data_IF_073157648845
#
_entry.id   IF_073157648845
#
_cell.length_a   1.000
_cell.length_b   1.000
_cell.length_c   1.000
_cell.angle_alpha   90.00
_cell.angle_beta   90.00
_cell.angle_gamma   90.00
#
_symmetry.space_group_name_H-M   'P 1'
#
loop_
_entity.id
_entity.type
_entity.pdbx_description
1 polymer ?
#
# COMPACT_ATOMS: atom_id res chain seq x y z
N UNK A 1 -7.03 13.60 13.50
CA UNK A 1 -7.96 12.57 12.39
C UNK A 1 -7.10 13.46 10.82
N UNK A 2 -6.12 12.87 10.16
CA UNK A 2 -5.84 13.49 8.95
C UNK A 2 -6.90 12.91 8.08
N UNK A 3 -7.82 13.38 7.55
CA UNK A 3 -8.60 13.25 6.96
C UNK A 3 -8.25 12.98 5.06
N UNK A 4 -7.77 11.47 5.62
CA UNK A 4 -6.71 10.80 4.13
C UNK A 4 -7.54 9.95 3.21
N UNK A 5 -7.25 10.15 1.72
CA UNK A 5 -9.09 9.40 0.95
C UNK A 5 -7.66 8.15 0.30
N UNK A 6 -7.83 7.39 0.00
CA UNK A 6 -7.28 6.23 -0.50
C UNK A 6 -8.16 6.27 -2.21
N UNK A 7 -8.01 6.34 -3.02
CA UNK A 7 -8.37 5.53 -4.36
C UNK A 7 -7.31 4.94 -4.86
N UNK A 8 -7.95 3.17 -5.48
CA UNK A 8 -7.15 2.35 -6.08
C UNK A 8 -7.41 2.42 -7.52
N UNK A 9 -6.32 2.56 -8.69
CA UNK A 9 -6.57 2.11 -9.65
C UNK A 9 -5.63 1.12 -10.12
N UNK A 10 -5.75 -0.03 -9.06
CA UNK A 10 -5.22 -1.09 -9.75
C UNK A 10 -6.03 -1.85 -10.69
N UNK A 11 -5.07 -2.57 -12.11
CA UNK A 11 -6.10 -3.05 -13.11
C UNK A 11 -7.08 -2.02 -14.33
N UNK A 12 -6.31 -0.61 -14.00
CA UNK A 12 -6.90 0.53 -14.98
C UNK A 12 -6.27 0.83 -15.98
N UNK A 13 -6.75 1.28 -16.59
CA UNK A 13 -5.65 1.25 -18.35
C UNK A 13 -4.97 3.04 -17.87
N UNK A 14 -3.94 2.80 -18.98
CA UNK A 14 -3.31 4.99 -19.06
C UNK A 14 -3.85 5.60 -18.76
N UNK A 15 -5.41 5.24 -20.05
CA UNK A 15 -6.18 6.69 -20.30
C UNK A 15 -6.93 6.53 -19.24
N UNK A 16 -7.64 5.51 -18.70
CA UNK A 16 -8.45 5.66 -17.36
C UNK A 16 -7.57 6.90 -15.85
N UNK A 17 -6.58 6.20 -15.83
CA UNK A 17 -5.58 6.50 -14.84
C UNK A 17 -5.38 8.51 -15.56
N UNK A 18 -4.98 8.66 -16.37
CA UNK A 18 -4.92 9.87 -17.06
C UNK A 18 -6.30 10.83 -16.25
N UNK A 19 -7.40 9.91 -16.85
CA UNK A 19 -8.95 10.60 -17.13
C UNK A 19 -9.03 11.21 -15.11
N UNK A 20 -8.75 10.11 -14.64
CA UNK A 20 -8.69 10.20 -12.66
C UNK A 20 -7.73 11.43 -13.05
N UNK A 21 -6.47 11.35 -12.72
CA UNK A 21 -5.23 12.49 -12.41
C UNK A 21 -6.21 14.13 -12.68
N UNK A 22 -6.32 13.86 -14.05
CA UNK A 22 -7.05 15.68 -14.36
C UNK A 22 -8.72 15.64 -13.48
N UNK A 23 -9.54 15.03 -13.57
CA UNK A 23 -10.51 14.92 -12.74
C UNK A 23 -10.16 15.49 -11.45
N UNK A 24 -8.84 14.49 -10.52
CA UNK A 24 -8.96 15.02 -9.59
C UNK A 24 -8.00 16.38 -9.04
N UNK A 25 -7.38 16.33 -10.38
CA UNK A 25 -7.22 18.24 -10.55
C UNK A 25 -8.20 19.22 -10.69
N UNK A 26 -9.38 18.73 -11.14
CA UNK A 26 -10.68 19.80 -11.21
C UNK A 26 -11.40 20.06 -9.48
N UNK A 27 -10.92 19.11 -8.81
CA UNK A 27 -11.58 19.38 -7.36
C UNK A 27 -11.17 20.42 -6.45
N UNK A 28 -11.96 21.06 -5.98
CA UNK A 28 -11.81 21.88 -4.69
C UNK A 28 -10.86 21.57 -4.10
N UNK A 29 -9.72 22.08 -3.49
CA UNK A 29 -8.86 21.66 -2.63
C UNK A 29 -9.18 22.13 -1.34
N UNK A 30 -9.57 21.60 -0.37
CA UNK A 30 -9.84 21.95 0.80
C UNK A 30 -9.10 21.60 2.15
N UNK A 31 -8.23 22.30 2.69
CA UNK A 31 -6.93 22.61 3.15
C UNK A 31 -5.93 21.93 2.86
N UNK A 32 -5.17 20.71 3.53
CA UNK A 32 -4.30 20.18 3.17
C UNK A 32 -4.53 18.13 2.96
N UNK A 33 -5.72 18.32 2.71
CA UNK A 33 -6.09 16.62 2.21
C UNK A 33 -5.12 16.08 1.60
N UNK A 34 -4.51 15.13 1.58
CA UNK A 34 -3.85 14.19 0.69
C UNK A 34 -4.42 12.51 0.46
N UNK A 35 -4.41 12.60 -1.09
CA UNK A 35 -5.53 11.72 -1.65
C UNK A 35 -3.72 10.80 -1.57
N UNK A 36 -4.20 9.39 -1.43
CA UNK A 36 -3.18 7.96 -1.93
C UNK A 36 -4.01 7.39 -3.42
N UNK A 37 -2.87 7.88 -4.09
CA UNK A 37 -3.26 6.98 -5.37
C UNK A 37 -2.83 5.98 -6.10
N UNK A 38 -3.65 4.99 -5.29
CA UNK A 38 -3.15 3.34 -5.83
C UNK A 38 -2.69 2.50 -6.79
N UNK A 39 -1.76 3.00 -7.96
CA UNK A 39 -1.73 1.70 -9.07
C UNK A 39 -1.09 1.02 -9.50
N UNK A 40 -0.70 0.16 -10.53
CA UNK A 40 -0.20 -1.05 -10.87
C UNK A 40 1.35 -0.88 -10.40
N UNK A 41 2.10 -1.09 -10.57
CA UNK A 41 4.25 -0.87 -10.87
C UNK A 41 4.17 -0.32 -12.00
N UNK A 42 3.62 -0.88 -13.34
CA UNK A 42 3.83 -0.31 -14.32
C UNK A 42 3.63 1.02 -14.75
N UNK A 43 2.63 1.41 -13.86
CA UNK A 43 1.91 2.89 -14.06
C UNK A 43 2.44 4.15 -13.28
N UNK A 44 3.11 3.58 -12.06
CA UNK A 44 4.01 4.73 -11.29
C UNK A 44 4.74 5.86 -12.33
N UNK A 45 5.37 5.51 -13.07
CA UNK A 45 6.49 6.29 -13.64
C UNK A 45 5.51 7.36 -14.53
N UNK A 46 4.32 7.29 -14.88
CA UNK A 46 3.24 7.96 -15.99
C UNK A 46 2.27 8.71 -14.61
N UNK A 47 1.92 8.44 -13.34
CA UNK A 47 0.82 8.81 -12.72
C UNK A 47 2.23 9.99 -12.32
N UNK A 48 3.17 9.96 -11.63
CA UNK A 48 4.21 10.97 -11.39
C UNK A 48 4.33 12.12 -12.28
N UNK A 49 4.71 11.46 -13.34
CA UNK A 49 4.57 12.38 -14.66
C UNK A 49 3.21 13.64 -14.78
N UNK A 50 2.09 13.13 -14.71
CA UNK A 50 0.54 13.46 -14.56
C UNK A 50 0.70 14.75 -13.75
N UNK A 51 1.00 14.00 -12.31
CA UNK A 51 0.68 14.90 -11.21
C UNK A 51 1.86 15.90 -11.15
N UNK A 52 3.32 16.05 -11.43
CA UNK A 52 3.88 16.75 -11.35
C UNK A 52 3.23 17.94 -12.16
N UNK A 53 3.03 17.57 -13.10
CA UNK A 53 1.98 18.64 -13.95
C UNK A 53 1.08 19.70 -13.70
N UNK A 54 0.60 18.60 -12.91
CA UNK A 54 -1.22 19.29 -12.03
C UNK A 54 -0.67 19.72 -10.56
N UNK A 55 0.58 19.69 -10.19
CA UNK A 55 1.20 19.84 -8.76
C UNK A 55 0.08 19.50 -7.54
N UNK A 56 -0.55 18.21 -8.02
CA UNK A 56 -1.51 17.89 -6.55
C UNK A 56 -0.99 17.51 -5.75
N UNK A 57 -1.06 17.51 -4.56
CA UNK A 57 -0.53 17.04 -3.06
C UNK A 57 -1.47 15.56 -2.60
N UNK A 58 -0.81 14.84 -4.18
CA UNK A 58 -1.15 13.12 -4.28
C UNK A 58 0.28 12.37 -3.88
N UNK A 59 -0.05 11.65 -3.06
CA UNK A 59 0.89 10.43 -2.50
C UNK A 59 0.54 9.24 -3.50
N UNK A 60 1.71 9.06 -4.14
CA UNK A 60 1.64 7.40 -5.20
C UNK A 60 2.03 6.47 -4.76
N UNK A 61 0.84 5.63 -4.37
CA UNK A 61 1.06 4.39 -3.89
C UNK A 61 1.27 3.14 -5.20
N UNK A 62 1.79 2.36 -4.89
CA UNK A 62 2.14 1.11 -5.36
C UNK A 62 2.24 -0.39 -4.66
N UNK A 63 2.09 -1.15 -5.41
CA UNK A 63 1.96 -2.68 -4.43
C UNK A 63 3.01 -3.33 -4.71
N UNK A 64 3.30 -4.23 -3.91
CA UNK A 64 4.00 -5.53 -4.02
C UNK A 64 3.77 -7.14 -3.43
N UNK A 65 3.89 -8.12 -4.41
CA UNK A 65 2.99 -8.98 -3.76
C UNK A 65 1.65 -9.54 -4.28
N UNK A 66 0.99 -8.49 -4.61
CA UNK A 66 -0.53 -8.47 -4.86
C UNK A 66 -1.10 -9.25 -6.21
N UNK A 67 -1.80 -9.70 -6.05
CA UNK A 67 -3.04 -9.34 -4.79
C UNK A 67 -3.15 -10.75 -3.87
N UNK A 68 -2.47 -11.84 -4.40
CA UNK A 68 -2.01 -13.35 -3.47
C UNK A 68 -1.33 -12.96 -2.59
N UNK A 69 0.05 -12.10 -2.34
CA UNK A 69 1.48 -12.39 -1.83
C UNK A 69 1.82 -13.88 -1.96
N UNK A 70 1.61 -14.42 -2.78
CA UNK A 70 2.40 -15.78 -2.84
C UNK A 70 3.66 -15.47 -3.50
N UNK A 71 4.41 -14.61 -4.03
CA UNK A 71 4.94 -14.17 -4.50
C UNK A 71 6.83 -14.94 -3.84
N UNK A 72 7.71 -14.90 -4.53
CA UNK A 72 8.95 -15.17 -3.89
C UNK A 72 9.32 -13.93 -3.03
N UNK A 73 9.72 -13.95 -1.66
CA UNK A 73 10.08 -12.74 -1.17
C UNK A 73 10.79 -11.99 -1.74
N UNK A 74 12.09 -12.14 -2.67
CA UNK A 74 12.81 -11.12 -3.43
C UNK A 74 12.21 -10.76 -4.68
N UNK A 75 11.05 -11.32 -5.09
CA UNK A 75 10.02 -10.76 -6.06
C UNK A 75 9.71 -9.72 -5.59
N UNK A 76 8.71 -9.50 -4.28
CA UNK A 76 7.94 -8.64 -3.82
C UNK A 76 8.99 -7.74 -3.28
N UNK A 77 10.59 -7.77 -3.53
CA UNK A 77 11.57 -6.63 -2.58
C UNK A 77 11.62 -5.90 -4.25
N UNK A 78 11.71 -6.61 -5.44
CA UNK A 78 12.40 -5.88 -6.45
C UNK A 78 11.27 -5.35 -7.15
N UNK A 79 9.94 -6.02 -7.15
CA UNK A 79 8.65 -4.46 -7.20
C UNK A 79 8.37 -3.73 -6.56
N UNK A 80 8.82 -3.74 -5.33
CA UNK A 80 8.60 -2.52 -4.18
C UNK A 80 9.88 -1.68 -4.95
N UNK A 81 10.85 -2.02 -4.54
CA UNK A 81 12.46 -1.28 -5.56
C UNK A 81 12.44 -0.81 -6.79
N UNK A 82 11.49 -1.21 -7.83
CA UNK A 82 10.97 -1.12 -8.71
C UNK A 82 10.11 0.15 -8.76
N UNK A 83 9.32 0.08 -8.01
CA UNK A 83 8.43 1.22 -8.03
C UNK A 83 8.49 2.87 -7.24
N UNK A 84 9.26 2.23 -6.38
CA UNK A 84 10.20 3.57 -5.56
C UNK A 84 10.87 4.08 -6.85
N UNK A 85 12.20 3.37 -7.55
CA UNK A 85 12.67 3.69 -7.92
C UNK A 85 11.79 4.19 -9.64
N UNK A 86 10.82 4.16 -9.63
CA UNK A 86 9.80 5.23 -10.77
C UNK A 86 8.96 6.09 -9.98
N UNK A 87 9.70 6.39 -8.76
CA UNK A 87 8.81 7.63 -8.09
C UNK A 87 7.62 7.41 -7.05
N UNK A 88 7.10 6.15 -6.62
CA UNK A 88 6.13 5.97 -5.54
C UNK A 88 6.44 5.90 -4.20
N UNK A 89 6.05 6.76 -3.40
CA UNK A 89 6.28 7.11 -1.75
C UNK A 89 5.79 6.51 -0.73
N UNK A 90 5.18 5.52 -1.20
CA UNK A 90 4.78 4.51 -0.64
C UNK A 90 4.39 2.89 -1.16
N UNK A 91 4.81 1.82 -0.72
CA UNK A 91 4.70 0.51 -1.15
C UNK A 91 3.11 0.03 -0.50
N UNK A 92 2.09 -0.75 -0.83
CA UNK A 92 1.54 -1.58 0.08
C UNK A 92 1.55 -2.90 -0.46
N UNK A 93 1.77 -3.80 0.62
CA UNK A 93 2.71 -5.45 0.45
C UNK A 93 1.38 -6.52 0.63
N UNK A 94 0.90 -7.18 -0.12
CA UNK A 94 -0.12 -8.57 0.36
C UNK A 94 0.89 -9.88 0.58
N UNK A 95 0.57 -10.30 1.44
CA UNK A 95 0.59 -11.43 2.34
C UNK A 95 0.07 -12.53 1.80
N UNK A 96 0.70 -14.11 1.92
CA UNK A 96 0.13 -15.28 1.51
C UNK A 96 -0.45 -15.71 3.04
N UNK A 97 -1.83 -15.49 2.88
CA UNK A 97 -2.71 -16.23 3.78
C UNK A 97 -2.46 -17.80 4.21
N UNK A 98 -1.84 -18.20 3.52
CA UNK A 98 -1.51 -19.47 4.13
C UNK A 98 -0.02 -19.60 5.10
N UNK A 99 0.48 -18.83 4.99
CA UNK A 99 1.60 -18.07 6.35
C UNK A 99 1.40 -17.59 7.57
N UNK A 100 0.96 -19.07 8.49
CA UNK A 100 1.11 -18.62 9.98
C UNK A 100 2.17 -18.28 11.05
N UNK A 101 3.19 -18.44 10.55
CA UNK A 101 4.57 -18.14 11.28
C UNK A 101 4.74 -16.73 11.56
N UNK A 102 4.73 -15.82 12.44
CA UNK A 102 5.41 -14.39 12.28
C UNK A 102 6.98 -14.37 11.87
N UNK A 103 7.41 -15.14 12.35
CA UNK A 103 8.93 -15.11 11.58
C UNK A 103 9.77 -15.21 9.92
N UNK A 104 8.55 -16.30 9.63
CA UNK A 104 8.51 -15.73 8.20
C UNK A 104 7.80 -14.55 7.50
N UNK A 105 6.91 -14.24 8.03
CA UNK A 105 6.28 -13.14 7.44
C UNK A 105 7.50 -11.82 8.08
N UNK A 106 8.23 -11.86 9.33
CA UNK A 106 9.25 -10.75 9.30
C UNK A 106 9.95 -10.79 8.88
N UNK A 107 10.90 -11.76 8.20
CA UNK A 107 12.05 -12.04 7.40
C UNK A 107 11.74 -11.67 5.83
N UNK A 108 10.28 -11.51 5.38
CA UNK A 108 10.43 -11.38 3.92
C UNK A 108 9.45 -9.58 4.06
N UNK A 109 9.25 -9.19 5.63
CA UNK A 109 9.36 -7.70 5.53
C UNK A 109 10.15 -6.61 5.84
N UNK A 110 11.45 -7.76 6.82
CA UNK A 110 12.43 -6.82 6.52
C UNK A 110 13.19 -6.66 5.01
N UNK A 111 12.81 -7.91 4.55
CA UNK A 111 13.62 -7.85 2.85
C UNK A 111 12.61 -6.65 2.49
N UNK A 112 11.14 -6.80 2.39
CA UNK A 112 10.83 -5.61 1.67
C UNK A 112 11.20 -4.25 2.14
N UNK A 113 11.46 -4.07 3.56
CA UNK A 113 11.99 -2.77 3.97
C UNK A 113 13.27 -1.95 3.68
N UNK A 114 14.41 -3.07 3.78
CA UNK A 114 15.47 -2.73 3.12
C UNK A 114 15.63 -2.05 1.25
N UNK A 115 14.37 -2.97 0.80
CA UNK A 115 14.10 -2.56 -0.88
C UNK A 115 13.62 -1.15 -1.05
N UNK A 116 12.78 -0.55 0.11
CA UNK A 116 12.34 0.73 0.68
C UNK A 116 12.84 1.57 1.76
N UNK A 117 14.12 2.41 1.29
CA UNK A 117 14.47 2.95 2.37
C UNK A 117 13.86 4.22 2.70
N UNK A 118 13.91 4.41 4.34
CA UNK A 118 13.41 5.68 4.55
C UNK A 118 13.67 6.80 3.24
N UNK A 119 12.56 7.86 2.65
CA UNK A 119 11.19 8.13 3.91
C UNK A 119 10.12 7.35 3.23
N UNK A 120 10.44 6.53 2.31
CA UNK A 120 9.43 5.57 2.02
C UNK A 120 8.54 4.84 3.03
N UNK A 121 7.57 5.02 2.97
CA UNK A 121 5.92 4.07 4.05
C UNK A 121 5.40 2.99 3.06
N UNK A 122 5.42 2.10 4.21
CA UNK A 122 4.91 0.69 3.66
C UNK A 122 3.61 0.39 4.23
N UNK A 123 2.50 0.04 3.57
CA UNK A 123 1.35 -0.49 4.05
C UNK A 123 1.57 -2.17 3.97
N UNK A 124 0.91 -2.96 4.79
CA UNK A 124 0.54 -4.29 4.89
C UNK A 124 -1.35 -4.07 4.47
N UNK A 125 -1.50 -4.74 3.17
CA UNK A 125 -2.75 -5.49 2.57
C UNK A 125 -2.79 -6.60 3.40
N UNK A 126 -3.85 -6.96 4.03
CA UNK A 126 -4.80 -7.26 5.56
C UNK A 126 -5.50 -8.66 4.48
N UNK A 127 -5.29 -9.69 4.83
CA UNK A 127 -6.52 -10.88 4.64
C UNK A 127 -7.55 -10.31 4.60
N UNK A 128 -8.93 -11.15 4.35
CA UNK A 128 -10.39 -10.20 4.23
C UNK A 128 -10.37 -10.65 5.32
N UNK A 129 -10.28 -11.42 6.12
CA UNK A 129 -10.82 -12.21 7.68
C UNK A 129 -9.62 -12.04 8.68
N UNK A 130 -9.00 -11.13 9.29
CA UNK A 130 -8.27 -10.89 9.99
C UNK A 130 -8.17 -11.39 11.74
N UNK A 131 -9.51 -11.56 12.04
CA UNK A 131 -9.96 -11.87 13.40
C UNK A 131 -10.33 -12.99 13.13
N UNK A 132 -10.40 -13.86 12.16
CA UNK A 132 -10.48 -15.62 12.24
C UNK A 132 -9.29 -15.92 11.27
N UNK A 133 -8.50 -15.39 11.06
CA UNK A 133 -7.21 -16.18 10.44
C UNK A 133 -5.89 -16.04 11.39
N UNK A 134 -5.40 -16.94 11.97
CA UNK A 134 -3.90 -16.45 12.46
C UNK A 134 -2.81 -16.03 11.65
N UNK A 135 -2.89 -16.52 10.60
CA UNK A 135 -1.94 -15.61 9.62
C UNK A 135 -2.36 -14.21 9.75
N UNK A 136 -3.21 -13.80 9.79
CA UNK A 136 -3.30 -12.16 10.01
C UNK A 136 -2.77 -11.96 11.41
N UNK A 137 -2.66 -12.41 12.12
CA UNK A 137 -2.18 -11.96 13.25
C UNK A 137 -0.90 -11.82 12.94
N UNK A 138 -0.51 -12.95 12.87
CA UNK A 138 1.05 -12.68 12.82
C UNK A 138 1.79 -11.90 12.01
N UNK A 139 1.20 -11.90 10.71
CA UNK A 139 1.30 -10.89 9.68
C UNK A 139 0.93 -9.84 10.34
N UNK A 140 0.17 -9.33 11.25
CA UNK A 140 0.33 -7.60 11.82
C UNK A 140 1.29 -7.36 12.87
N UNK A 141 1.66 -8.20 13.31
CA UNK A 141 2.61 -8.65 14.48
C UNK A 141 4.00 -8.08 13.71
N UNK A 142 4.25 -8.94 12.68
CA UNK A 142 5.41 -8.86 11.58
C UNK A 142 5.46 -7.44 11.14
N UNK A 143 4.73 -6.86 10.64
CA UNK A 143 4.78 -5.49 10.43
C UNK A 143 4.59 -4.45 11.03
N UNK A 144 4.19 -4.82 12.46
CA UNK A 144 4.92 -3.87 13.33
C UNK A 144 5.90 -3.59 13.65
N UNK A 145 6.76 -4.93 13.86
CA UNK A 145 7.96 -5.18 14.16
C UNK A 145 8.83 -4.61 13.30
N UNK A 146 8.36 -4.59 11.68
CA UNK A 146 9.48 -4.09 10.78
C UNK A 146 9.33 -2.83 10.06
N UNK A 147 8.58 -1.78 10.66
CA UNK A 147 8.40 -0.56 11.20
C UNK A 147 7.09 -0.29 9.92
N UNK A 148 6.36 -1.04 9.59
CA UNK A 148 5.44 -0.91 8.60
C UNK A 148 4.13 0.24 9.06
N UNK A 149 3.69 1.12 8.31
CA UNK A 149 2.90 2.12 9.13
C UNK A 149 1.37 1.71 9.04
N UNK A 150 1.13 0.80 8.43
CA UNK A 150 -0.11 0.84 7.74
C UNK A 150 -0.97 -0.88 7.75
N UNK A 151 -2.58 -0.60 8.17
CA UNK A 151 -2.95 -1.70 7.53
C UNK A 151 -4.07 -0.98 6.38
N UNK A 152 -3.91 -2.22 5.07
CA UNK A 152 -4.82 -1.66 4.39
C UNK A 152 -5.81 -3.02 4.46
N UNK A 153 -7.27 -2.42 4.61
CA UNK A 153 -8.50 -3.17 4.40
C UNK A 153 -9.76 -3.12 3.79
N UNK A 154 -10.33 -3.86 2.98
CA UNK A 154 -11.09 -4.04 1.72
C UNK A 154 -12.65 -2.84 3.27
N UNK A 155 -13.19 -2.56 2.92
CA UNK A 155 -14.69 -1.79 2.99
C UNK A 155 -15.70 -3.47 4.00
N UNK A 156 -15.39 -3.01 5.19
CA UNK A 156 -16.49 -4.10 5.65
C UNK A 156 -16.23 -5.55 6.38
N UNK A 157 -14.65 -5.07 6.21
CA UNK A 157 -13.90 -6.43 6.69
C UNK A 157 -13.63 -5.94 8.28
N UNK A 158 -13.83 -7.45 9.13
CA UNK A 158 -13.88 -7.25 10.75
C UNK A 158 -12.75 -6.41 10.85
N UNK A 159 -12.86 -5.45 12.23
CA UNK A 159 -11.83 -4.44 12.58
C UNK A 159 -11.12 -5.13 13.41
N UNK A 160 -9.55 -4.69 13.18
CA UNK A 160 -8.47 -5.48 13.45
C UNK A 160 -8.53 -5.37 15.28
N UNK A 161 -8.23 -6.12 15.98
CA UNK A 161 -8.07 -5.98 17.34
C UNK A 161 -6.56 -5.22 17.36
N UNK A 162 -6.25 -4.51 17.96
CA UNK A 162 -5.07 -3.97 18.53
C UNK A 162 -4.12 -4.20 18.86
N UNK A 163 -2.98 -5.04 18.16
CA UNK A 163 -1.80 -5.33 18.28
C UNK A 163 -0.72 -3.83 18.73
N UNK A 164 -0.52 -4.01 19.80
CA UNK A 164 0.38 -2.33 20.19
C UNK A 164 1.31 -1.83 18.86
N UNK A 165 1.56 -0.17 19.29
CA UNK A 165 1.76 0.74 18.24
C UNK A 165 0.74 0.77 17.09
N UNK A 166 -0.14 1.54 16.97
CA UNK A 166 -1.59 1.71 15.92
C UNK A 166 -0.41 2.09 14.37
N UNK A 167 -1.03 1.11 14.24
CA UNK A 167 -0.54 0.98 12.01
C UNK A 167 -1.90 1.49 12.17
N UNK A 168 -2.04 2.86 11.18
CA UNK A 168 -3.14 3.72 10.69
C UNK A 168 -3.62 2.15 10.26
N UNK A 169 -4.96 2.35 9.99
CA UNK A 169 -5.85 1.44 9.18
C UNK A 169 -6.53 2.25 7.78
N UNK A 170 -6.52 1.95 7.10
CA UNK A 170 -6.81 2.49 5.67
C UNK A 170 -8.48 1.83 4.83
N UNK A 171 -8.90 2.18 4.52
CA UNK A 171 -10.06 1.61 4.11
C UNK A 171 -9.71 1.76 2.61
N UNK A 172 -9.70 1.13 1.43
CA UNK A 172 -9.92 0.90 0.04
C UNK A 172 -9.95 -0.32 -0.40
N UNK A 173 -10.92 0.39 -1.76
CA UNK A 173 -11.44 -0.86 -2.67
C UNK A 173 -10.47 -1.31 -3.47
N UNK A 174 -10.12 -2.31 -3.08
CA UNK A 174 -8.21 -2.74 -4.17
C UNK A 174 -8.93 -3.78 -5.19
#
# INVERSE_FOLDING_TARGET
MSDFHALSLLGASAQQVEKVVKELGSLPHIGNQRVRLVVDPPQVTLVVQLLKESQLPVIVVSVAGYPTGRHHTLIKASEARLAVQSGAEEIWVSVDDTITDSNTHLSEFITIREACPDPIELGLIAPADANAQPSAQSAIQAASLAAFQRIISTPGAQAFEEAGRPLEIVEVDL
#
